data_IF_005746395516
#
_entry.id   IF_005746395516
#
_cell.length_a   1.000
_cell.length_b   1.000
_cell.length_c   1.000
_cell.angle_alpha   90.00
_cell.angle_beta   90.00
_cell.angle_gamma   90.00
#
_symmetry.space_group_name_H-M   'P 1'
#
loop_
_entity.id
_entity.type
_entity.pdbx_description
1 polymer ?
#
# COMPACT_ATOMS: atom_id res chain seq x y z
N UNK A 1 12.02 1.49 -14.94
CA UNK A 1 10.69 0.95 -13.77
C UNK A 1 9.63 1.27 -14.65
N UNK A 2 9.30 0.42 -15.36
CA UNK A 2 7.84 0.36 -15.89
C UNK A 2 7.29 0.10 -14.95
N UNK A 3 6.56 0.68 -13.76
CA UNK A 3 5.21 0.09 -13.16
C UNK A 3 3.69 0.94 -14.34
N UNK A 4 3.46 -0.08 -14.76
CA UNK A 4 2.13 -0.18 -15.14
C UNK A 4 0.85 -0.49 -14.28
N UNK A 5 -0.06 -0.02 -13.98
CA UNK A 5 -1.26 -0.01 -13.07
C UNK A 5 -2.06 -1.04 -14.19
N UNK A 6 -2.32 -2.55 -13.52
CA UNK A 6 -2.81 -3.56 -13.84
C UNK A 6 -4.91 -3.64 -14.05
N UNK A 7 -5.38 -2.24 -13.19
CA UNK A 7 -6.57 -2.18 -13.50
C UNK A 7 -6.37 -0.79 -12.57
N UNK A 8 -7.62 -0.06 -13.50
CA UNK A 8 -8.34 1.34 -12.38
C UNK A 8 -9.38 1.06 -12.87
N UNK A 9 -10.21 2.03 -11.79
CA UNK A 9 -11.48 2.09 -11.48
C UNK A 9 -11.55 3.52 -11.40
N UNK A 10 -12.68 4.50 -11.90
CA UNK A 10 -13.07 5.55 -11.28
C UNK A 10 -14.62 5.31 -10.95
N UNK A 11 -14.66 5.86 -9.56
CA UNK A 11 -15.96 6.04 -8.84
C UNK A 11 -16.86 6.93 -9.85
N UNK A 12 -18.09 6.82 -10.14
CA UNK A 12 -19.42 7.70 -10.42
C UNK A 12 -20.05 8.77 -9.58
N UNK A 13 -19.37 8.35 -8.49
CA UNK A 13 -20.14 8.93 -7.23
C UNK A 13 -19.16 10.40 -6.93
N UNK A 14 -19.91 11.49 -6.92
CA UNK A 14 -18.83 13.02 -6.70
C UNK A 14 -18.20 12.88 -5.41
N UNK A 15 -18.11 12.03 -4.28
CA UNK A 15 -16.91 11.91 -3.27
C UNK A 15 -17.16 10.69 -2.21
N UNK A 16 -15.88 9.74 -2.64
CA UNK A 16 -15.58 8.98 -1.68
C UNK A 16 -15.09 9.37 -0.33
N UNK A 17 -15.83 8.82 0.69
CA UNK A 17 -15.40 8.74 2.01
C UNK A 17 -14.75 8.06 2.39
N UNK A 18 -14.18 6.95 2.12
CA UNK A 18 -13.68 5.83 2.56
C UNK A 18 -13.39 4.53 1.57
N UNK A 19 -12.53 3.83 1.71
CA UNK A 19 -12.12 2.70 0.63
C UNK A 19 -11.57 1.70 1.42
N UNK A 20 -12.30 0.54 1.42
CA UNK A 20 -11.63 -0.54 2.70
C UNK A 20 -11.41 -1.93 1.64
N UNK A 21 -10.52 -2.49 1.95
CA UNK A 21 -10.37 -3.88 1.60
C UNK A 21 -9.75 -5.14 2.89
N UNK A 22 -10.17 -6.23 2.36
CA UNK A 22 -9.28 -7.33 3.42
C UNK A 22 -9.32 -8.34 2.67
N UNK A 23 -7.45 -8.47 3.13
CA UNK A 23 -6.68 -9.82 2.19
C UNK A 23 -6.29 -10.64 2.90
N UNK A 24 -5.91 -11.63 2.51
CA UNK A 24 -5.01 -12.71 3.03
C UNK A 24 -3.84 -12.70 3.08
N UNK A 25 -2.29 -12.73 3.80
CA UNK A 25 -1.35 -13.05 3.40
C UNK A 25 -1.27 -14.00 2.05
N UNK A 26 -0.68 -14.01 1.20
CA UNK A 26 -0.15 -14.90 0.32
C UNK A 26 1.20 -15.51 0.56
N UNK A 27 1.45 -16.95 0.08
CA UNK A 27 2.40 -17.41 -0.19
C UNK A 27 3.41 -16.46 -0.54
N UNK A 28 5.13 -16.60 0.20
CA UNK A 28 5.92 -15.69 -0.09
C UNK A 28 6.69 -15.95 -1.69
N UNK A 29 6.95 -15.31 -2.32
CA UNK A 29 6.98 -15.03 -3.99
C UNK A 29 8.39 -16.23 -3.79
N UNK A 30 8.37 -17.00 -4.95
CA UNK A 30 9.87 -18.15 -5.05
C UNK A 30 10.55 -16.91 -5.70
N UNK A 31 11.90 -16.64 -4.95
CA UNK A 31 13.18 -16.07 -5.91
C UNK A 31 13.22 -16.79 -6.73
N UNK A 32 13.42 -15.87 -8.22
CA UNK A 32 14.06 -16.16 -9.61
C UNK A 32 15.21 -15.45 -10.18
N UNK A 33 15.45 -14.22 -8.98
CA UNK A 33 17.04 -13.53 -9.47
C UNK A 33 18.22 -14.42 -8.86
N UNK A 34 19.17 -13.51 -9.33
CA UNK A 34 20.48 -14.21 -9.61
C UNK A 34 21.05 -14.05 -7.79
N UNK A 35 20.23 -13.05 -7.36
CA UNK A 35 20.56 -13.07 -5.57
C UNK A 35 18.97 -13.60 -5.00
N UNK A 36 19.12 -14.10 -4.01
CA UNK A 36 17.85 -14.78 -3.30
C UNK A 36 17.33 -13.55 -2.70
N UNK A 37 16.32 -13.30 -2.39
CA UNK A 37 15.61 -12.18 -1.29
C UNK A 37 15.45 -10.89 -2.35
N UNK A 38 15.89 -10.65 -3.62
CA UNK A 38 16.01 -9.35 -3.79
C UNK A 38 14.71 -8.96 -4.82
N UNK A 39 13.37 -9.41 -5.05
CA UNK A 39 12.49 -9.49 -5.43
C UNK A 39 11.67 -8.59 -4.51
N UNK A 40 11.23 -7.64 -5.13
CA UNK A 40 10.20 -6.69 -4.49
C UNK A 40 8.41 -6.88 -4.99
N UNK A 41 7.85 -7.28 -3.92
CA UNK A 41 6.08 -7.84 -4.18
C UNK A 41 5.56 -6.38 -3.69
N UNK A 42 4.42 -5.78 -4.54
CA UNK A 42 3.76 -4.64 -3.84
C UNK A 42 2.07 -5.46 -4.16
N UNK A 43 1.12 -5.36 -3.24
CA UNK A 43 0.05 -5.55 -3.15
C UNK A 43 -0.83 -4.31 -2.20
N UNK A 44 -1.60 -3.57 -3.24
CA UNK A 44 -2.33 -2.35 -2.27
C UNK A 44 -3.78 -2.33 -3.09
N UNK A 45 -4.55 -1.28 -2.41
CA UNK A 45 -5.43 -1.14 -3.10
C UNK A 45 -5.33 0.41 -3.09
N UNK A 46 -5.32 1.74 -4.09
CA UNK A 46 -4.84 2.54 -4.02
C UNK A 46 -6.02 3.78 -4.71
N UNK A 47 -6.08 4.89 -3.52
CA UNK A 47 -7.35 5.94 -4.09
C UNK A 47 -5.86 7.26 -4.40
N UNK A 48 -6.15 7.55 -5.73
CA UNK A 48 -5.19 8.91 -6.47
C UNK A 48 -6.48 10.17 -6.08
N UNK A 49 -5.64 11.10 -5.73
CA UNK A 49 -6.17 12.58 -5.46
C UNK A 49 -5.70 13.04 -6.87
N UNK A 50 -6.28 12.70 -8.27
CA UNK A 50 -6.74 13.14 -9.16
C UNK A 50 -7.69 13.33 -9.98
N UNK A 51 -7.87 13.89 -10.88
CA UNK A 51 -9.54 13.75 -11.50
C UNK A 51 -9.62 13.10 -12.96
N UNK A 52 -8.88 11.64 -12.59
CA UNK A 52 -8.85 10.06 -13.27
C UNK A 52 -8.12 10.54 -14.75
N UNK A 53 -7.44 11.17 -15.14
CA UNK A 53 -6.11 11.52 -15.91
C UNK A 53 -5.00 11.39 -15.38
N UNK A 54 -4.62 10.14 -16.03
CA UNK A 54 -3.00 9.67 -15.64
C UNK A 54 -2.18 10.82 -15.67
N UNK A 55 -1.18 10.81 -14.64
CA UNK A 55 -0.13 11.85 -14.98
C UNK A 55 -1.08 13.67 -13.90
N UNK A 56 -2.31 13.78 -13.27
CA UNK A 56 -2.53 14.44 -12.72
C UNK A 56 -2.81 14.36 -11.19
N UNK A 57 -2.12 13.51 -10.75
CA UNK A 57 -2.55 12.93 -9.11
C UNK A 57 -1.41 13.68 -8.25
N UNK A 58 -2.35 14.48 -7.42
CA UNK A 58 -1.00 14.71 -6.09
C UNK A 58 -0.70 13.70 -5.42
N UNK A 59 -0.81 12.48 -5.70
CA UNK A 59 -0.44 11.44 -4.82
C UNK A 59 -1.63 10.37 -4.50
N UNK A 60 -1.26 9.11 -4.09
CA UNK A 60 -1.56 8.05 -4.19
C UNK A 60 -1.84 7.27 -2.47
N UNK A 61 -2.80 7.26 -2.27
CA UNK A 61 -3.22 6.97 -0.67
C UNK A 61 -2.95 5.32 -0.98
N UNK A 62 -2.69 4.78 0.04
CA UNK A 62 -2.25 3.00 -0.30
C UNK A 62 -2.09 2.45 1.08
N UNK A 63 -2.40 1.85 1.63
CA UNK A 63 -2.70 0.54 2.72
C UNK A 63 -1.22 -0.67 1.63
N UNK A 64 -0.51 -0.77 1.96
CA UNK A 64 0.18 -2.01 1.03
C UNK A 64 0.94 -3.02 1.51
N UNK A 65 0.87 -4.12 1.45
CA UNK A 65 1.70 -4.82 1.55
C UNK A 65 3.02 -5.09 0.75
N UNK A 66 3.98 -5.78 1.51
CA UNK A 66 5.27 -5.59 0.27
C UNK A 66 6.04 -6.77 0.92
N UNK A 67 6.96 -7.78 -0.22
CA UNK A 67 7.62 -8.20 0.31
C UNK A 67 9.11 -7.38 -0.32
N UNK A 68 9.96 -8.08 0.41
CA UNK A 68 11.28 -7.76 -0.03
C UNK A 68 11.85 -5.89 0.31
N UNK A 69 12.86 -5.29 -0.85
CA UNK A 69 13.18 -4.10 -0.36
C UNK A 69 11.83 -3.14 -0.68
N UNK A 70 11.40 -1.82 0.25
CA UNK A 70 10.50 -0.77 -0.62
C UNK A 70 10.70 0.38 -0.13
N UNK A 71 10.82 1.12 -0.86
CA UNK A 71 10.85 2.37 -0.85
C UNK A 71 10.76 2.95 0.96
N UNK A 72 9.92 2.15 1.81
CA UNK A 72 9.64 2.67 2.70
C UNK A 72 10.36 1.53 3.85
N UNK A 73 10.87 0.34 3.01
CA UNK A 73 11.15 -0.78 3.93
C UNK A 73 12.83 -0.64 3.21
N UNK A 74 13.39 -0.12 4.01
CA UNK A 74 15.15 -0.07 3.73
C UNK A 74 15.69 -1.37 4.35
N UNK A 75 15.71 -2.46 4.96
CA UNK A 75 16.06 -3.89 5.29
C UNK A 75 15.90 -4.52 4.61
N UNK A 76 16.20 -5.38 3.21
CA UNK A 76 15.21 -6.26 2.39
C UNK A 76 15.65 -7.97 3.68
N UNK A 77 15.52 -7.92 4.43
CA UNK A 77 15.20 -9.25 4.88
C UNK A 77 13.66 -9.94 4.66
N UNK A 78 13.85 -10.95 4.00
CA UNK A 78 12.57 -11.89 3.48
C UNK A 78 11.92 -12.01 4.24
N UNK A 79 10.36 -11.42 4.23
CA UNK A 79 9.45 -11.31 4.89
C UNK A 79 8.70 -10.25 3.92
N UNK A 80 6.93 -10.74 4.60
CA UNK A 80 5.81 -9.83 4.70
C UNK A 80 5.78 -8.64 5.37
N UNK A 81 5.40 -7.56 4.83
CA UNK A 81 5.04 -5.89 5.47
C UNK A 81 3.89 -5.49 5.35
N UNK A 82 3.39 -4.83 6.13
CA UNK A 82 2.54 -4.31 5.63
C UNK A 82 2.11 -2.78 6.65
N UNK A 83 2.16 -1.70 5.86
CA UNK A 83 1.99 -0.98 6.23
C UNK A 83 1.51 0.34 5.20
N UNK A 84 0.97 1.93 6.11
CA UNK A 84 0.10 2.62 5.54
C UNK A 84 0.97 3.52 4.47
N UNK A 85 1.24 3.58 3.34
CA UNK A 85 1.66 4.46 2.06
C UNK A 85 0.92 5.66 1.50
N UNK A 86 1.76 6.80 1.51
CA UNK A 86 1.26 7.86 1.14
C UNK A 86 2.25 8.45 -0.04
N UNK A 87 2.07 8.04 -1.14
CA UNK A 87 3.13 8.26 -2.73
C UNK A 87 2.59 9.51 -3.29
N UNK A 88 3.72 10.59 -3.04
CA UNK A 88 3.18 12.16 -3.74
C UNK A 88 3.18 12.06 -5.01
N UNK A 89 2.42 12.58 -6.03
CA UNK A 89 2.97 12.93 -7.81
C UNK A 89 4.31 12.75 -8.12
N UNK A 90 5.65 13.14 -7.31
CA UNK A 90 7.27 12.96 -7.17
C UNK A 90 7.75 11.77 -6.82
N UNK A 91 6.62 10.93 -6.38
CA UNK A 91 7.45 9.65 -6.29
C UNK A 91 7.59 9.41 -4.91
N UNK A 92 7.54 10.19 -3.67
CA UNK A 92 8.10 10.48 -2.51
C UNK A 92 7.30 9.46 -1.66
N UNK A 93 8.09 8.62 -1.49
CA UNK A 93 6.81 7.67 -0.15
C UNK A 93 6.69 8.15 1.43
N UNK A 94 5.89 8.20 1.77
CA UNK A 94 5.57 8.46 3.48
C UNK A 94 4.91 7.48 3.87
N UNK A 95 5.40 6.91 5.19
CA UNK A 95 4.91 5.91 5.37
C UNK A 95 4.67 5.53 7.09
N UNK A 96 3.59 5.17 7.53
CA UNK A 96 3.77 5.11 9.07
C UNK A 96 4.43 3.77 9.59
N UNK A 97 4.32 3.39 10.66
CA UNK A 97 4.71 2.28 11.65
C UNK A 97 5.17 0.41 10.34
N UNK A 98 5.82 0.29 10.33
CA UNK A 98 5.92 -1.15 9.84
C UNK A 98 5.64 -2.68 10.64
N UNK A 99 4.55 -3.00 10.03
CA UNK A 99 4.75 -4.64 10.57
C UNK A 99 4.74 -5.50 9.88
N UNK A 100 5.22 -6.35 10.80
CA UNK A 100 5.67 -7.74 10.17
C UNK A 100 4.57 -8.51 10.15
N UNK A 101 4.37 -9.07 8.90
CA UNK A 101 3.14 -10.06 8.75
C UNK A 101 3.75 -11.46 7.96
N UNK A 102 2.57 -12.43 8.32
CA UNK A 102 2.62 -14.03 7.76
C UNK A 102 2.09 -14.21 7.03
N UNK A 103 2.31 -15.61 6.10
CA UNK A 103 1.21 -15.96 5.02
C UNK A 103 0.35 -16.36 5.91
N UNK A 104 -0.89 -15.75 5.29
CA UNK A 104 -2.47 -16.63 6.16
C UNK A 104 -2.81 -15.80 6.78
N UNK A 105 -2.21 -14.80 7.67
CA UNK A 105 -2.78 -13.74 8.05
C UNK A 105 -3.89 -12.66 7.64
N UNK A 106 -4.72 -12.52 8.21
CA UNK A 106 -5.98 -11.51 7.70
C UNK A 106 -5.49 -10.17 7.85
N UNK A 107 -5.67 -9.16 6.66
CA UNK A 107 -5.19 -7.85 7.05
C UNK A 107 -6.51 -6.80 6.57
N UNK A 108 -6.41 -5.83 7.22
CA UNK A 108 -7.02 -4.68 6.87
C UNK A 108 -7.11 -3.87 6.30
N UNK A 109 -6.85 -3.45 5.08
CA UNK A 109 -6.09 -1.80 4.37
C UNK A 109 -8.00 -1.09 4.73
N UNK A 110 -7.43 0.40 4.82
CA UNK A 110 -8.74 1.38 4.95
C UNK A 110 -7.71 2.82 4.48
N UNK A 111 -8.87 3.44 3.99
CA UNK A 111 -8.52 5.13 3.91
C UNK A 111 -9.94 5.75 4.18
N UNK A 112 -9.80 6.67 4.83
CA UNK A 112 -11.14 7.31 5.09
C UNK A 112 -10.92 8.68 5.69
N UNK A 113 -12.03 9.40 4.88
CA UNK A 113 -11.80 11.15 4.43
C UNK A 113 -12.17 11.09 5.71
N UNK A 114 -12.25 12.97 6.73
CA UNK A 114 -12.16 13.45 7.75
C UNK A 114 -12.42 14.31 7.44
N UNK A 115 -13.45 15.18 7.29
CA UNK A 115 -12.89 17.20 7.01
C UNK A 115 -12.23 16.69 5.60
N UNK A 116 -11.05 17.50 5.90
CA UNK A 116 -10.40 17.91 4.41
C UNK A 116 -9.00 16.96 4.65
N UNK A 117 -8.84 16.21 5.93
CA UNK A 117 -7.85 14.92 5.89
C UNK A 117 -8.12 13.42 5.46
N UNK A 118 -7.40 12.71 4.86
CA UNK A 118 -7.35 11.16 4.68
C UNK A 118 -6.81 10.65 5.70
N UNK A 119 -6.73 9.45 6.45
CA UNK A 119 -6.27 9.07 7.15
C UNK A 119 -6.04 7.69 6.25
N UNK A 120 -4.85 6.67 6.20
CA UNK A 120 -4.58 5.55 5.71
C UNK A 120 -4.26 4.59 7.15
N UNK A 121 -4.66 3.57 6.96
CA UNK A 121 -4.32 2.02 7.92
C UNK A 121 -4.56 1.02 7.33
N UNK A 122 -3.48 0.28 7.96
CA UNK A 122 -3.36 -0.64 7.24
C UNK A 122 -3.25 -1.26 8.85
N UNK A 123 -4.15 -2.29 9.22
CA UNK A 123 -4.50 -2.95 10.35
C UNK A 123 -3.94 -4.73 10.04
N UNK A 124 -3.22 -4.79 10.69
CA UNK A 124 -3.03 -6.47 11.21
C UNK A 124 -3.36 -7.08 12.18
N UNK A 125 -4.48 -6.76 12.58
CA UNK A 125 -5.29 -7.57 13.83
C UNK A 125 -4.66 -7.28 14.98
N UNK A 126 -4.31 -8.70 15.78
CA UNK A 126 -2.80 -8.91 16.90
C UNK A 126 -1.86 -8.14 16.99
N UNK A 127 -1.20 -8.06 15.58
CA UNK A 127 0.07 -8.06 15.36
C UNK A 127 0.23 -6.16 14.65
N UNK A 128 -1.07 -5.43 15.10
CA UNK A 128 -1.27 -3.83 15.32
C UNK A 128 -1.38 -3.85 14.24
N UNK A 129 -1.40 -1.60 14.01
CA UNK A 129 -1.67 -1.28 13.45
C UNK A 129 -1.08 -0.01 12.51
N UNK A 130 -0.72 0.02 11.16
CA UNK A 130 0.27 1.10 10.82
C UNK A 130 -0.81 2.41 10.18
N UNK A 131 -0.60 3.94 10.88
CA UNK A 131 -1.05 4.43 10.00
C UNK A 131 -0.41 5.64 9.50
N UNK A 132 -0.77 6.49 8.60
CA UNK A 132 -0.69 7.81 8.05
C UNK A 132 -1.65 9.08 7.63
N UNK A 133 -1.46 10.57 7.95
CA UNK A 133 -2.44 11.10 7.80
C UNK A 133 -1.77 12.12 7.02
N UNK A 134 -2.86 12.28 5.63
CA UNK A 134 -2.35 13.68 4.71
C UNK A 134 -3.88 14.83 4.82
#
# INVERSE_FOLDING_TARGET
YYSSWIVDTVSLHPSIGMMATNWTVPTAPESRGPVPGMSSVYLFNGLETGTGHGGTSKGILQPVLSYGKSGCILNPLAGWRFTAFYVTGSGRAYCGKVIEVEEGDALQGRMTKSGDSWTIEADAGGKGVSSHTV
#
